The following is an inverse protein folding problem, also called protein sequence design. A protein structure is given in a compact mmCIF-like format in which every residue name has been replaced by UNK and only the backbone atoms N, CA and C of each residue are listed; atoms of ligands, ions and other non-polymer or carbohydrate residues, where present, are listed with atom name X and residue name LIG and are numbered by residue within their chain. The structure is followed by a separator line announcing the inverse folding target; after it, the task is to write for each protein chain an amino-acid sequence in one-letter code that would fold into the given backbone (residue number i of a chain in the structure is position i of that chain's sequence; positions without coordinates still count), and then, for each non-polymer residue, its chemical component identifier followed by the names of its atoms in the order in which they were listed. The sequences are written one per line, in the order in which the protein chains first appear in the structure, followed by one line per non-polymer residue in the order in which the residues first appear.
data_IF_040185494628
#
_entry.id   IF_040185494628
#
_cell.length_a   1.000
_cell.length_b   1.000
_cell.length_c   1.000
_cell.angle_alpha   90.00
_cell.angle_beta   90.00
_cell.angle_gamma   90.00
#
_symmetry.space_group_name_H-M   'P 1'
#
loop_
_entity.id
_entity.type
_entity.pdbx_description
1 polymer ?
#
# COMPACT_ATOMS: atom_id res chain seq x y z
N UNK A 1 -3.13 0.94 -10.09
CA UNK A 1 -3.97 1.61 -11.38
C UNK A 1 -4.22 3.09 -10.48
N UNK A 2 -5.19 3.56 -9.81
CA UNK A 2 -5.75 4.36 -9.17
C UNK A 2 -4.80 5.29 -8.94
N UNK A 3 -3.75 4.88 -8.28
CA UNK A 3 -2.80 6.29 -7.84
C UNK A 3 -1.89 6.31 -9.26
N UNK A 4 -1.60 5.69 -9.82
CA UNK A 4 -0.73 5.79 -10.63
C UNK A 4 -1.57 6.96 -11.90
N UNK A 5 -2.88 6.70 -12.31
CA UNK A 5 -3.97 8.18 -12.88
C UNK A 5 -3.98 9.32 -11.60
N UNK A 6 -3.93 9.00 -10.53
CA UNK A 6 -4.21 10.09 -9.63
C UNK A 6 -2.72 11.26 -9.81
N UNK A 7 -1.16 10.32 -9.75
CA UNK A 7 -0.31 10.88 -10.11
C UNK A 7 -0.08 11.46 -11.35
N UNK A 8 -0.35 10.92 -12.44
CA UNK A 8 -0.36 11.58 -13.63
C UNK A 8 -1.65 12.53 -14.06
N UNK A 9 -2.55 12.08 -13.65
CA UNK A 9 -3.28 13.45 -13.74
C UNK A 9 -2.76 14.84 -12.96
N UNK A 10 -2.17 14.77 -11.62
CA UNK A 10 -1.36 16.00 -11.35
C UNK A 10 -0.17 16.27 -11.99
N UNK A 11 0.22 15.94 -12.58
CA UNK A 11 1.18 16.41 -13.80
C UNK A 11 1.16 16.51 -15.15
N UNK A 12 -0.41 16.45 -15.06
CA UNK A 12 -0.84 17.14 -16.53
C UNK A 12 -1.58 18.34 -16.09
N UNK A 13 -2.18 18.32 -14.80
CA UNK A 13 -3.42 19.44 -14.60
C UNK A 13 -1.91 20.38 -13.43
N UNK A 14 -1.16 21.66 -14.23
CA UNK A 14 -0.24 22.36 -13.19
C UNK A 14 -0.74 23.59 -13.06
N UNK A 15 -1.93 23.86 -12.26
CA UNK A 15 -2.50 24.70 -12.31
C UNK A 15 -4.13 24.48 -11.13
N UNK A 16 -3.22 24.20 -10.17
CA UNK A 16 -4.24 24.22 -8.70
C UNK A 16 -2.98 23.76 -7.63
N UNK A 17 -3.50 24.95 -6.57
CA UNK A 17 -3.22 24.94 -5.16
C UNK A 17 -3.05 23.68 -4.89
N UNK A 18 -2.15 22.84 -4.29
CA UNK A 18 -1.61 22.10 -4.05
C UNK A 18 -1.70 21.72 -2.50
N UNK A 19 -3.00 21.18 -1.76
CA UNK A 19 -3.25 21.35 -0.29
C UNK A 19 -1.97 20.34 0.09
N UNK A 20 -0.92 20.85 0.79
CA UNK A 20 0.29 20.08 1.13
C UNK A 20 0.09 18.94 1.75
N UNK A 21 -1.28 18.96 2.80
CA UNK A 21 -1.72 17.47 3.16
C UNK A 21 -2.05 16.44 2.35
N UNK A 22 -2.81 16.48 1.32
CA UNK A 22 -3.20 15.68 -0.11
C UNK A 22 -1.79 14.82 -1.01
N UNK A 23 -0.94 16.33 -0.79
CA UNK A 23 0.21 15.56 -1.26
C UNK A 23 1.21 14.59 -0.52
N UNK A 24 1.44 14.74 0.44
CA UNK A 24 1.87 13.96 1.40
C UNK A 24 1.03 12.79 1.56
N UNK A 25 -0.20 12.66 1.47
CA UNK A 25 -1.19 11.26 1.82
C UNK A 25 -0.22 10.22 0.84
N UNK A 26 -0.14 11.27 -0.73
CA UNK A 26 -0.23 10.74 -1.88
C UNK A 26 1.77 10.26 -1.96
N UNK A 27 2.27 11.04 -0.98
CA UNK A 27 3.66 10.28 -1.14
C UNK A 27 3.75 9.55 -0.11
N UNK A 28 3.40 8.59 0.83
CA UNK A 28 3.15 7.59 1.43
C UNK A 28 2.44 6.80 0.83
N UNK A 29 1.33 6.89 0.39
CA UNK A 29 1.03 5.79 -0.61
C UNK A 29 2.23 5.23 -1.56
N UNK A 30 2.78 6.02 -2.22
CA UNK A 30 3.52 5.14 -3.45
C UNK A 30 4.42 4.71 -2.36
N UNK A 31 5.72 5.04 -1.49
CA UNK A 31 5.68 4.41 -0.49
C UNK A 31 5.36 2.81 -0.08
N UNK A 32 3.79 3.23 0.64
CA UNK A 32 3.73 1.79 0.35
C UNK A 32 3.63 0.67 -0.80
N UNK A 33 3.34 1.01 -2.12
CA UNK A 33 3.22 0.58 -2.87
C UNK A 33 4.72 0.37 -3.03
N UNK A 34 5.70 0.91 -3.21
CA UNK A 34 6.85 0.35 -3.29
C UNK A 34 7.50 -0.77 -2.47
N UNK A 35 6.79 -0.66 -0.91
CA UNK A 35 6.89 -1.60 -0.07
C UNK A 35 6.30 -2.94 -0.47
N UNK A 36 5.10 -2.51 -1.38
CA UNK A 36 4.29 -3.78 -1.94
C UNK A 36 5.07 -4.77 -2.87
N UNK A 37 5.54 -3.93 -3.45
CA UNK A 37 6.65 -4.09 -5.30
C UNK A 37 7.17 -5.38 -4.34
N UNK A 38 8.26 -4.69 -3.54
CA UNK A 38 9.68 -5.23 -2.62
C UNK A 38 9.15 -6.98 -2.16
N UNK A 39 8.38 -7.03 -1.71
CA UNK A 39 7.54 -7.94 -0.83
C UNK A 39 7.28 -9.00 -2.14
N UNK A 40 6.51 -8.56 -3.54
CA UNK A 40 5.99 -9.27 -4.47
C UNK A 40 7.80 -9.69 -5.43
N UNK A 41 8.52 -9.09 -5.33
CA UNK A 41 9.78 -9.19 -6.14
C UNK A 41 10.30 -10.63 -4.78
N UNK A 42 10.73 -10.06 -3.65
CA UNK A 42 10.96 -11.29 -2.18
C UNK A 42 10.71 -12.89 -2.91
N UNK A 43 8.80 -12.54 -2.62
CA UNK A 43 8.14 -13.51 -2.98
C UNK A 43 8.39 -14.19 -4.30
N UNK A 44 8.34 -13.80 -5.41
CA UNK A 44 9.30 -14.58 -6.05
C UNK A 44 10.37 -15.12 -6.19
N UNK A 45 11.41 -14.24 -5.72
CA UNK A 45 12.57 -14.77 -5.04
C UNK A 45 12.76 -16.52 -4.43
N UNK A 46 11.67 -16.28 -3.89
CA UNK A 46 11.21 -17.78 -2.98
C UNK A 46 10.62 -19.04 -4.24
N UNK A 47 10.25 -18.44 -5.25
CA UNK A 47 9.49 -19.59 -5.64
C UNK A 47 10.59 -20.49 -6.59
N UNK A 48 11.88 -19.81 -6.89
CA UNK A 48 13.43 -20.40 -7.14
C UNK A 48 13.52 -21.54 -5.82
N UNK A 49 13.14 -21.18 -4.59
CA UNK A 49 13.37 -21.97 -3.98
C UNK A 49 12.21 -23.32 -3.39
N UNK A 50 11.44 -22.97 -4.27
CA UNK A 50 10.23 -23.92 -3.92
C UNK A 50 10.52 -25.31 -5.31
N UNK A 51 11.26 -24.44 -6.36
CA UNK A 51 11.79 -25.31 -7.39
C UNK A 51 12.92 -26.59 -6.82
N UNK A 52 13.59 -25.69 -5.85
CA UNK A 52 14.79 -26.32 -5.55
C UNK A 52 14.19 -27.74 -4.55
N UNK A 53 12.84 -27.27 -3.37
CA UNK A 53 12.61 -28.42 -2.52
C UNK A 53 11.90 -29.45 -3.62
N UNK A 54 11.67 -29.17 -4.80
CA UNK A 54 10.99 -30.20 -5.64
C UNK A 54 11.93 -31.18 -6.59
N UNK A 55 13.14 -30.87 -6.24
CA UNK A 55 14.60 -31.58 -6.84
C UNK A 55 14.78 -32.91 -5.91
N UNK A 56 15.01 -33.84 -6.97
CA UNK A 56 15.12 -35.07 -6.23
C UNK A 56 16.89 -35.35 -5.37
N UNK A 57 17.66 -34.34 -5.24
CA UNK A 57 18.47 -33.94 -4.48
C UNK A 57 18.85 -33.96 -3.37
N UNK A 58 18.37 -34.28 -2.02
CA UNK A 58 18.33 -33.57 -0.71
C UNK A 58 19.25 -32.93 -0.48
N UNK A 59 20.89 -32.50 -1.18
CA UNK A 59 21.73 -31.96 -1.01
C UNK A 59 21.41 -30.08 -0.70
N UNK A 60 20.48 -30.19 -2.04
CA UNK A 60 19.60 -29.11 -2.39
C UNK A 60 18.92 -27.89 -1.77
N UNK A 61 18.66 -29.06 -0.62
CA UNK A 61 17.06 -28.76 0.02
C UNK A 61 17.22 -27.57 1.10
N UNK A 62 16.53 -26.27 1.19
CA UNK A 62 17.09 -25.24 1.81
C UNK A 62 16.60 -25.74 3.71
N UNK A 63 16.95 -25.35 4.04
CA UNK A 63 16.58 -25.31 5.45
C UNK A 63 15.68 -25.14 6.16
N UNK A 64 15.01 -25.58 7.39
CA UNK A 64 13.86 -25.29 7.93
C UNK A 64 13.89 -23.81 8.28
N UNK A 65 15.05 -23.48 8.56
CA UNK A 65 15.31 -22.13 9.78
C UNK A 65 15.42 -20.98 8.07
N UNK A 66 15.79 -21.43 7.60
CA UNK A 66 15.90 -20.50 6.00
C UNK A 66 14.49 -20.15 6.03
N UNK A 67 13.61 -20.74 5.91
CA UNK A 67 12.26 -20.82 5.20
C UNK A 67 11.55 -20.15 6.27
N UNK A 68 11.69 -20.02 7.66
CA UNK A 68 11.07 -19.25 8.86
C UNK A 68 11.46 -17.92 8.60
N UNK A 69 12.84 -18.00 8.55
CA UNK A 69 13.81 -16.67 8.08
C UNK A 69 13.02 -15.02 7.36
N UNK A 70 12.85 -16.29 5.86
CA UNK A 70 12.13 -15.49 5.31
C UNK A 70 10.78 -15.43 5.04
N UNK A 71 9.92 -16.14 6.03
CA UNK A 71 8.63 -15.41 6.18
C UNK A 71 8.66 -14.95 7.29
N UNK A 72 9.19 -15.17 8.12
CA UNK A 72 9.63 -13.55 9.41
C UNK A 72 9.40 -12.30 8.90
N UNK A 73 10.87 -12.56 7.72
CA UNK A 73 11.15 -10.96 6.92
C UNK A 73 9.98 -10.35 6.19
N UNK A 74 9.37 -11.36 5.30
CA UNK A 74 7.92 -10.78 4.89
C UNK A 74 7.14 -10.36 5.28
N UNK A 75 7.05 -11.06 6.55
CA UNK A 75 5.54 -10.45 7.59
C UNK A 75 6.41 -9.13 7.92
N UNK A 76 7.25 -8.89 9.21
CA UNK A 76 7.79 -7.59 9.20
C UNK A 76 7.53 -6.32 8.06
N UNK A 77 8.16 -7.23 6.71
CA UNK A 77 7.96 -6.05 5.74
C UNK A 77 6.69 -5.44 4.83
N UNK A 78 5.29 -6.27 5.34
CA UNK A 78 4.28 -6.35 4.91
C UNK A 78 3.40 -5.63 6.23
N UNK A 79 3.93 -5.69 7.78
CA UNK A 79 3.18 -4.99 8.33
C UNK A 79 3.53 -3.54 8.52
N UNK A 80 4.83 -3.45 8.38
CA UNK A 80 5.55 -1.94 7.91
C UNK A 80 5.23 -1.17 6.94
N UNK A 81 4.17 -2.12 5.58
CA UNK A 81 3.74 -1.71 4.69
C UNK A 81 2.67 -1.46 4.77
N UNK A 82 0.99 -2.13 5.93
CA UNK A 82 0.12 -1.94 6.30
C UNK A 82 0.38 -0.51 6.83
N UNK A 83 1.02 -0.47 7.94
CA UNK A 83 1.02 1.18 8.89
C UNK A 83 1.98 1.80 7.65
N UNK A 84 2.37 1.82 6.79
CA UNK A 84 2.46 3.50 5.82
C UNK A 84 1.04 3.52 4.77
N UNK A 85 0.52 2.23 4.66
CA UNK A 85 -0.72 2.35 4.04
C UNK A 85 -1.80 3.29 4.83
N UNK A 86 -2.03 2.67 6.17
CA UNK A 86 -3.13 3.18 7.19
C UNK A 86 -2.53 4.38 7.34
N UNK A 87 -1.49 5.21 7.21
CA UNK A 87 -1.03 6.55 7.82
C UNK A 87 -1.44 7.42 6.49
N UNK A 88 -0.91 6.83 5.24
CA UNK A 88 -1.53 7.08 4.04
C UNK A 88 -3.03 7.56 3.72
N UNK A 89 -4.01 6.30 4.14
CA UNK A 89 -5.10 7.09 4.19
C UNK A 89 -5.84 7.42 5.30
N UNK A 90 -5.00 7.51 6.40
CA UNK A 90 -5.64 8.86 7.71
C UNK A 90 -5.03 9.96 7.06
N UNK A 91 -4.23 10.81 6.83
CA UNK A 91 -4.16 11.83 5.63
C UNK A 91 -4.50 12.77 4.64
N UNK A 92 -4.84 11.17 3.98
CA UNK A 92 -5.85 11.56 3.13
C UNK A 92 -7.45 11.65 3.19
N UNK A 93 -7.55 10.98 4.20
CA UNK A 93 -9.07 11.12 4.45
C UNK A 93 -9.85 12.40 5.35
N UNK A 94 -8.31 13.35 6.70
CA UNK A 94 -8.68 13.99 6.45
C UNK A 94 -8.50 15.60 6.31
N UNK A 95 -7.69 15.20 4.73
CA UNK A 95 -7.65 16.22 3.75
C UNK A 95 -8.92 16.56 3.13
N UNK A 96 -9.76 15.15 2.66
CA UNK A 96 -11.29 14.85 1.97
C UNK A 96 -12.23 15.80 3.06
N UNK A 97 -12.14 15.37 4.36
CA UNK A 97 -12.82 15.59 4.98
C UNK A 97 -13.00 17.10 5.45
N UNK A 98 -11.55 17.79 5.97
CA UNK A 98 -11.49 19.17 5.61
C UNK A 98 -11.87 20.24 4.51
N UNK A 99 -11.72 19.44 3.05
CA UNK A 99 -12.74 20.03 1.63
C UNK A 99 -14.22 20.24 2.38
N UNK A 100 -14.34 19.27 2.76
CA UNK A 100 -16.10 18.86 3.16
C UNK A 100 -16.91 19.87 3.98
N UNK A 101 -16.11 19.63 4.81
CA UNK A 101 -16.18 20.89 6.09
C UNK A 101 -15.92 22.52 5.67
N UNK A 102 -14.99 22.73 4.87
CA UNK A 102 -15.17 24.02 4.62
C UNK A 102 -16.12 24.02 3.38
N UNK A 103 -17.18 23.58 2.44
CA UNK A 103 -18.09 23.94 1.80
C UNK A 103 -19.35 24.41 2.43
N UNK A 104 -19.61 25.93 2.82
CA UNK A 104 -20.71 26.50 3.30
C UNK A 104 -22.05 25.68 2.76
N UNK A 105 -22.89 25.29 3.87
CA UNK A 105 -24.11 24.74 3.86
C UNK A 105 -25.08 25.89 2.93
N UNK A 106 -25.53 25.99 2.37
CA UNK A 106 -26.83 26.53 1.77
C UNK A 106 -25.93 28.16 1.17
N UNK A 107 -24.62 28.29 0.74
CA UNK A 107 -24.51 29.37 0.13
C UNK A 107 -24.11 29.12 -1.24
N UNK A 108 -23.85 29.48 -1.96
CA UNK A 108 -23.38 29.28 -4.07
C UNK A 108 -22.17 29.84 -3.84
N UNK A 109 -21.39 30.23 -2.83
CA UNK A 109 -19.92 30.81 -2.83
C UNK A 109 -19.23 29.63 -3.75
N UNK A 110 -19.04 29.32 -5.02
CA UNK A 110 -18.17 28.58 -5.54
C UNK A 110 -16.73 28.59 -5.14
N UNK A 111 -15.90 27.96 -4.38
CA UNK A 111 -14.24 28.30 -3.88
C UNK A 111 -14.08 26.85 -4.63
N UNK A 112 -13.32 27.01 -5.91
CA UNK A 112 -12.43 25.40 -6.59
C UNK A 112 -12.36 24.63 -5.87
N UNK A 113 -11.03 25.61 -5.17
CA UNK A 113 -10.29 24.87 -4.02
C UNK A 113 -10.69 24.10 -3.16
N UNK A 114 -12.26 24.31 -2.60
CA UNK A 114 -12.88 23.33 -1.59
C UNK A 114 -13.60 22.19 -2.22
N UNK A 115 -13.95 21.87 -3.61
CA UNK A 115 -14.48 21.10 -4.37
C UNK A 115 -14.02 19.54 -4.25
N UNK A 116 -14.62 18.72 -3.34
CA UNK A 116 -13.88 17.69 -3.50
C UNK A 116 -14.10 17.25 -5.10
N UNK A 117 -12.75 16.47 -5.47
CA UNK A 117 -12.90 15.99 -6.87
C UNK A 117 -13.21 14.50 -6.99
N UNK A 118 -13.36 13.73 -7.84
CA UNK A 118 -13.38 12.36 -7.70
C UNK A 118 -11.98 11.60 -7.51
N UNK A 119 -10.61 12.09 -7.98
CA UNK A 119 -9.21 12.30 -8.25
C UNK A 119 -9.04 12.00 -6.19
N UNK A 120 -10.02 12.95 -5.76
CA UNK A 120 -9.52 12.52 -4.05
C UNK A 120 -10.04 10.99 -3.66
N UNK A 121 -11.33 10.91 -4.05
CA UNK A 121 -11.96 9.62 -4.04
C UNK A 121 -10.52 8.44 -4.21
N UNK A 122 -10.65 8.29 -5.18
CA UNK A 122 -10.01 7.70 -6.07
C UNK A 122 -8.21 7.41 -5.15
N UNK A 123 -7.81 8.26 -4.34
CA UNK A 123 -6.58 8.10 -3.78
C UNK A 123 -6.83 7.51 -2.56
N UNK A 124 -8.26 7.79 -1.83
CA UNK A 124 -8.71 7.23 -0.64
C UNK A 124 -8.73 5.64 -1.28
N UNK A 125 -9.36 5.31 -1.51
CA UNK A 125 -9.68 4.29 -2.62
C UNK A 125 -8.70 3.16 -3.05
N UNK A 126 -7.63 3.54 -3.49
CA UNK A 126 -6.29 3.33 -3.84
C UNK A 126 -5.43 2.83 -2.06
N UNK A 127 -5.44 3.67 -1.22
CA UNK A 127 -4.67 3.38 -0.05
C UNK A 127 -5.86 2.25 0.51
N UNK A 128 -7.01 2.16 0.61
CA UNK A 128 -7.92 1.29 1.01
C UNK A 128 -7.28 -0.15 0.66
N UNK A 129 -7.19 -0.30 -0.41
CA UNK A 129 -7.14 -1.20 -1.16
C UNK A 129 -5.89 -1.96 -0.74
N UNK A 130 -4.42 -0.63 -0.96
CA UNK A 130 -2.90 -1.38 -0.20
C UNK A 130 -2.96 -1.59 1.09
N UNK A 131 -3.77 -1.29 1.93
CA UNK A 131 -4.26 -1.80 3.26
C UNK A 131 -4.44 -2.88 3.42
N UNK A 132 -5.34 -3.44 2.42
CA UNK A 132 -5.95 -4.81 2.18
C UNK A 132 -4.74 -5.65 1.49
N UNK A 133 -3.83 -5.45 0.42
CA UNK A 133 -2.77 -6.51 -0.06
C UNK A 133 -2.07 -6.41 1.42
N UNK A 134 -1.25 -5.58 1.73
CA UNK A 134 -0.63 -5.97 2.89
C UNK A 134 -1.16 -6.36 4.32
N UNK A 135 -3.04 -6.81 4.22
CA UNK A 135 -3.09 -7.20 5.50
C UNK A 135 -3.30 -8.62 4.64
N UNK A 136 -3.75 -9.06 3.97
CA UNK A 136 -3.48 -10.61 3.12
C UNK A 136 -2.23 -11.01 3.24
N UNK A 137 -1.31 -10.27 2.72
CA UNK A 137 0.01 -10.35 3.17
C UNK A 137 0.59 -11.17 4.17
N UNK A 138 0.59 -10.34 5.28
CA UNK A 138 0.95 -10.68 6.74
C UNK A 138 -0.29 -12.10 7.07
N UNK A 139 -1.14 -12.19 6.66
CA UNK A 139 -2.15 -13.41 7.37
C UNK A 139 -1.52 -14.50 6.53
N UNK A 140 -1.49 -14.50 5.70
CA UNK A 140 -0.48 -15.44 4.66
C UNK A 140 0.59 -16.02 5.33
N UNK A 141 1.68 -14.82 5.56
CA UNK A 141 3.22 -15.61 6.28
C UNK A 141 3.06 -15.84 7.66
N UNK A 142 1.79 -15.09 8.23
CA UNK A 142 1.22 -16.01 9.82
C UNK A 142 0.84 -17.24 9.53
N UNK A 143 0.03 -17.65 9.03
CA UNK A 143 -0.85 -18.85 8.25
C UNK A 143 0.20 -19.61 8.42
N UNK A 144 1.24 -19.78 7.22
CA UNK A 144 2.66 -20.01 6.90
C UNK A 144 3.51 -20.21 7.82
N UNK A 145 3.85 -20.01 9.00
CA UNK A 145 4.38 -19.77 9.67
C UNK A 145 4.13 -20.76 10.76
N UNK A 146 2.51 -20.62 11.23
CA UNK A 146 2.39 -21.46 12.35
C UNK A 146 2.38 -22.72 11.98
N UNK A 147 1.88 -22.98 10.18
CA UNK A 147 1.98 -24.29 9.98
C UNK A 147 3.27 -25.25 9.91
N UNK A 148 4.32 -24.39 9.69
CA UNK A 148 5.68 -24.94 9.83
C UNK A 148 6.17 -25.42 11.20
N UNK A 149 5.36 -24.69 12.34
CA UNK A 149 5.66 -24.73 13.89
C UNK A 149 5.15 -25.98 14.33
N UNK A 150 4.22 -26.24 13.62
CA UNK A 150 3.39 -27.70 14.23
C UNK A 150 3.94 -29.12 13.45
#
# INVERSE_FOLDING_TARGET
LALLLAVFSRTVTTQTTTNPVMGFGVFLGIIGILVLCFRLYWVNCYRRLDKLLQSPNRELHPRKDDVIQVLQTGLIVSSSGLLLAFLASEVTVIAVLSKSLALPQGVAVYRPENVIRSLDLFVVLANVNLIGAHFFGSLTSLGLLNWLER
#
